data_IF_680624036742
#
_entry.id   IF_680624036742
#
_cell.length_a   1.000
_cell.length_b   1.000
_cell.length_c   1.000
_cell.angle_alpha   90.00
_cell.angle_beta   90.00
_cell.angle_gamma   90.00
#
_symmetry.space_group_name_H-M   'P 1'
#
loop_
_entity.id
_entity.type
_entity.pdbx_description
1 polymer ?
#
# COMPACT_ATOMS: atom_id res chain seq x y z
N UNK A 1 -0.26 20.09 11.97
CA UNK A 1 -0.64 20.88 13.15
C UNK A 1 -0.85 20.08 14.13
N UNK A 2 -1.66 19.55 14.31
CA UNK A 2 -2.63 18.78 15.48
C UNK A 2 -2.97 17.36 14.54
N UNK A 3 -3.67 16.62 15.71
CA UNK A 3 -4.07 15.30 15.26
C UNK A 3 -5.18 15.00 14.51
N UNK A 4 -6.30 16.47 14.59
CA UNK A 4 -7.23 15.93 13.84
C UNK A 4 -7.16 16.19 12.33
N UNK A 5 -5.98 17.14 11.85
CA UNK A 5 -5.20 17.76 10.84
C UNK A 5 -4.37 16.20 9.99
N UNK A 6 -3.49 15.66 10.78
CA UNK A 6 -2.31 14.71 10.56
C UNK A 6 -3.22 13.45 10.27
N UNK A 7 -4.89 13.15 10.34
CA UNK A 7 -5.39 11.83 10.00
C UNK A 7 -6.75 12.63 9.23
N UNK A 8 -6.36 13.80 8.40
CA UNK A 8 -7.75 14.07 7.52
C UNK A 8 -6.60 13.09 6.43
N UNK A 9 -7.74 12.50 5.46
CA UNK A 9 -7.58 11.86 3.95
C UNK A 9 -6.78 12.94 3.03
N UNK A 10 -6.37 12.51 1.81
CA UNK A 10 -6.51 13.60 1.07
C UNK A 10 -7.48 12.91 -0.03
N UNK A 11 -8.13 13.92 -0.74
CA UNK A 11 -9.44 13.82 -1.58
C UNK A 11 -9.46 14.39 -2.79
N UNK A 12 -9.24 13.35 -4.26
CA UNK A 12 -9.52 13.45 -4.93
C UNK A 12 -10.66 13.39 -5.56
N UNK A 13 -11.17 14.69 -6.50
CA UNK A 13 -12.58 14.54 -7.45
C UNK A 13 -11.99 14.52 -8.84
N UNK A 14 -12.20 13.52 -9.77
CA UNK A 14 -11.94 14.09 -11.17
C UNK A 14 -12.79 13.06 -11.90
N UNK A 15 -13.29 13.31 -13.13
CA UNK A 15 -14.22 12.39 -13.90
C UNK A 15 -15.54 12.01 -13.16
N UNK A 16 -15.75 12.12 -12.39
CA UNK A 16 -16.55 11.78 -11.86
C UNK A 16 -16.62 10.64 -10.63
N UNK A 17 -15.37 10.78 -10.14
CA UNK A 17 -14.82 9.61 -9.11
C UNK A 17 -14.31 10.36 -7.98
N UNK A 18 -14.53 9.78 -6.85
CA UNK A 18 -13.88 10.49 -6.17
C UNK A 18 -13.10 9.75 -4.91
N UNK A 19 -11.65 9.87 -5.26
CA UNK A 19 -10.96 9.19 -4.54
C UNK A 19 -9.94 9.42 -3.26
N UNK A 20 -10.02 9.06 -2.14
CA UNK A 20 -9.70 8.98 -0.62
C UNK A 20 -8.89 8.31 -0.42
N UNK A 21 -7.16 8.90 0.07
CA UNK A 21 -6.50 8.68 0.28
C UNK A 21 -6.02 8.99 1.83
N UNK A 22 -6.19 7.87 2.73
CA UNK A 22 -5.50 7.75 4.15
C UNK A 22 -3.89 7.36 4.17
N UNK A 23 -3.29 8.13 5.32
CA UNK A 23 -1.42 7.80 5.30
C UNK A 23 -1.22 7.72 7.12
N UNK A 24 -1.06 6.27 6.97
CA UNK A 24 -0.91 6.36 8.41
C UNK A 24 0.52 5.53 8.60
N UNK A 25 1.08 5.72 9.66
CA UNK A 25 2.12 4.78 10.01
C UNK A 25 2.19 3.80 11.27
N UNK A 26 3.06 2.59 11.41
CA UNK A 26 2.99 1.93 12.21
C UNK A 26 3.27 2.58 13.37
N UNK A 27 3.08 2.84 14.72
CA UNK A 27 4.36 3.43 15.84
C UNK A 27 4.75 2.69 16.56
N UNK A 28 4.82 1.43 16.11
CA UNK A 28 5.93 0.21 16.59
C UNK A 28 6.98 0.19 15.73
N UNK A 29 7.05 0.70 14.77
CA UNK A 29 8.23 0.50 13.81
C UNK A 29 9.49 1.81 14.76
N UNK A 30 8.76 2.80 14.99
CA UNK A 30 9.50 3.90 15.75
C UNK A 30 9.68 3.63 17.02
N UNK A 31 9.12 2.66 17.55
CA UNK A 31 9.87 2.41 19.71
C UNK A 31 11.14 2.85 19.98
N UNK A 32 12.03 2.98 19.43
CA UNK A 32 13.60 3.07 19.16
C UNK A 32 13.83 4.64 19.16
N UNK A 33 12.95 5.46 18.55
CA UNK A 33 13.01 6.81 18.27
C UNK A 33 12.71 7.66 19.50
N UNK A 34 12.97 8.69 19.74
CA UNK A 34 12.63 9.55 21.07
C UNK A 34 11.23 10.19 20.33
N UNK A 35 10.13 10.52 21.35
CA UNK A 35 9.20 11.05 20.81
C UNK A 35 9.41 12.83 20.80
N UNK A 36 10.52 12.85 20.67
CA UNK A 36 10.80 14.42 20.26
C UNK A 36 11.10 14.06 18.61
N UNK A 37 12.47 13.16 18.77
CA UNK A 37 12.00 13.05 16.90
C UNK A 37 10.93 12.55 16.30
N UNK A 38 10.50 11.88 16.36
CA UNK A 38 9.39 11.39 15.90
C UNK A 38 8.16 10.89 16.56
N UNK A 39 7.08 12.47 16.98
CA UNK A 39 6.12 12.70 17.44
C UNK A 39 4.57 11.84 16.75
N UNK A 40 3.65 11.13 17.68
CA UNK A 40 2.13 11.23 17.09
C UNK A 40 1.72 12.19 17.46
N UNK A 41 0.75 12.99 16.19
CA UNK A 41 0.17 13.98 16.56
C UNK A 41 -0.39 13.93 17.70
N UNK A 42 -0.65 14.79 18.42
CA UNK A 42 -1.40 15.11 19.57
C UNK A 42 -2.90 16.27 19.10
N UNK A 43 -3.51 16.44 20.01
CA UNK A 43 -4.88 17.89 20.11
C UNK A 43 -4.11 18.48 19.75
N UNK A 44 -3.20 18.79 20.53
CA UNK A 44 -2.18 20.70 19.99
C UNK A 44 -1.44 20.52 20.19
N UNK A 45 -0.50 19.50 19.20
CA UNK A 45 0.79 19.23 19.08
C UNK A 45 1.35 18.56 17.51
N UNK A 46 1.71 18.94 16.78
CA UNK A 46 2.42 18.45 15.47
C UNK A 46 3.08 16.70 15.49
N UNK A 47 2.86 16.04 14.41
CA UNK A 47 3.27 14.84 14.44
C UNK A 47 2.58 13.93 13.05
N UNK A 48 3.06 12.55 13.07
CA UNK A 48 2.39 11.96 12.07
C UNK A 48 1.14 11.05 12.58
N UNK A 49 0.06 10.59 11.67
CA UNK A 49 -0.55 10.03 12.00
C UNK A 49 -0.50 8.55 12.33
N UNK A 50 -0.77 7.90 13.31
CA UNK A 50 -0.64 6.48 13.67
C UNK A 50 -1.68 6.21 13.87
N UNK A 51 -1.56 4.90 13.16
CA UNK A 51 -2.29 3.72 13.08
C UNK A 51 -2.91 3.58 14.26
N UNK A 52 -4.51 3.49 14.20
CA UNK A 52 -4.99 3.46 15.84
C UNK A 52 -5.92 2.02 15.62
N UNK A 53 -6.01 0.96 16.02
CA UNK A 53 -6.69 0.02 15.53
C UNK A 53 -8.23 -0.02 15.89
N UNK A 54 -9.00 1.59 16.10
CA UNK A 54 -10.22 1.32 16.71
C UNK A 54 -10.60 2.81 15.25
N UNK A 55 -9.99 3.72 15.96
CA UNK A 55 -10.22 4.91 14.84
C UNK A 55 -9.83 5.00 14.00
N UNK A 56 -8.80 4.27 13.07
CA UNK A 56 -8.86 4.06 11.90
C UNK A 56 -9.87 3.79 10.72
N UNK A 57 -9.90 2.21 11.72
CA UNK A 57 -11.19 1.65 10.88
C UNK A 57 -12.52 2.61 10.53
N UNK A 58 -12.75 2.99 11.47
CA UNK A 58 -14.44 3.97 11.82
C UNK A 58 -14.09 5.68 10.49
N UNK A 59 -12.80 5.69 10.53
CA UNK A 59 -12.30 7.25 9.79
C UNK A 59 -12.41 6.31 8.27
N UNK A 60 -12.13 4.97 7.67
CA UNK A 60 -11.91 4.37 6.46
C UNK A 60 -13.50 4.36 6.08
N UNK A 61 -14.14 3.48 7.45
CA UNK A 61 -16.09 3.47 6.82
C UNK A 61 -16.76 4.78 6.73
N UNK A 62 -16.33 6.09 7.35
CA UNK A 62 -16.73 7.10 7.56
C UNK A 62 -16.74 7.47 5.76
N UNK A 63 -15.44 7.53 5.48
CA UNK A 63 -15.08 7.97 4.00
C UNK A 63 -15.97 7.05 2.80
N UNK A 64 -16.01 6.05 3.52
CA UNK A 64 -16.95 4.49 2.13
C UNK A 64 -18.58 5.38 2.61
N UNK A 65 -19.23 5.68 3.82
CA UNK A 65 -20.49 6.21 3.55
C UNK A 65 -20.61 7.90 2.98
N UNK A 66 -19.55 8.14 3.47
CA UNK A 66 -19.62 9.51 2.48
C UNK A 66 -19.02 9.46 1.10
N UNK A 67 -19.43 8.29 0.47
CA UNK A 67 -19.60 8.94 -1.32
C UNK A 67 -18.09 8.28 -1.82
N UNK A 68 -17.21 8.14 -1.20
CA UNK A 68 -15.87 7.79 -2.01
C UNK A 68 -16.15 6.58 -2.23
N UNK A 69 -15.46 6.78 -3.66
CA UNK A 69 -15.85 6.05 -4.68
C UNK A 69 -14.40 4.52 -4.68
N UNK A 70 -13.17 5.11 -4.63
CA UNK A 70 -12.06 4.28 -4.33
C UNK A 70 -10.97 5.23 -3.37
N UNK A 71 -10.61 4.04 -1.91
CA UNK A 71 -9.88 4.45 -0.84
C UNK A 71 -8.92 3.77 -0.91
N UNK A 72 -7.87 4.48 -0.64
CA UNK A 72 -6.19 3.70 -0.61
C UNK A 72 -6.08 3.84 0.54
N UNK A 73 -5.51 2.69 1.49
CA UNK A 73 -4.49 3.02 2.62
C UNK A 73 -3.27 2.97 2.43
N UNK A 74 -2.97 4.45 2.82
CA UNK A 74 -1.04 4.40 2.46
C UNK A 74 -0.51 4.17 3.57
N UNK A 75 0.39 2.87 3.94
CA UNK A 75 0.93 2.19 5.21
C UNK A 75 2.73 2.79 5.30
N UNK A 76 3.02 3.13 6.25
CA UNK A 76 4.69 3.19 6.41
C UNK A 76 4.83 2.07 8.02
N UNK A 77 5.39 1.15 7.54
CA UNK A 77 5.13 -0.05 8.16
C UNK A 77 6.43 -1.51 7.93
N UNK A 78 5.89 -1.78 8.84
CA UNK A 78 7.26 -3.55 8.38
C UNK A 78 8.65 -3.84 9.00
N UNK A 79 9.15 -4.65 8.38
CA UNK A 79 11.08 -4.45 9.21
C UNK A 79 11.46 -4.61 8.18
N UNK A 80 12.23 -3.17 8.48
CA UNK A 80 13.78 -2.72 7.12
C UNK A 80 14.59 -4.21 6.67
N UNK A 81 14.48 -4.26 5.46
CA UNK A 81 14.92 -5.43 4.84
C UNK A 81 14.41 -6.75 4.83
N UNK A 82 13.24 -6.71 5.16
CA UNK A 82 12.36 -7.70 5.33
C UNK A 82 12.09 -7.95 3.89
N UNK A 83 11.32 -9.49 3.32
CA UNK A 83 11.17 -9.22 2.04
C UNK A 83 9.56 -10.07 2.05
N UNK A 84 9.32 -10.14 3.24
CA UNK A 84 7.91 -10.94 3.68
C UNK A 84 7.25 -9.56 4.94
N UNK A 85 6.34 -9.66 4.47
CA UNK A 85 5.55 -8.91 4.87
C UNK A 85 5.30 -9.25 6.83
N UNK A 86 5.32 -8.72 7.95
CA UNK A 86 5.20 -9.81 9.30
C UNK A 86 4.17 -9.59 9.69
N UNK A 87 3.23 -10.13 11.10
CA UNK A 87 2.02 -10.53 11.66
C UNK A 87 1.17 -8.86 11.52
N UNK A 88 2.07 -7.37 11.79
CA UNK A 88 1.43 -6.33 11.96
C UNK A 88 0.67 -5.74 11.42
N UNK A 89 1.79 -6.02 9.89
CA UNK A 89 1.09 -5.69 8.68
C UNK A 89 0.05 -5.92 7.99
N UNK A 90 -0.28 -7.71 7.93
CA UNK A 90 -1.65 -8.39 7.58
C UNK A 90 -2.26 -7.94 8.48
N UNK A 91 -2.10 -7.75 9.59
CA UNK A 91 -3.23 -7.26 10.57
C UNK A 91 -3.68 -6.26 10.29
N UNK A 92 -3.27 -4.84 9.70
CA UNK A 92 -3.38 -3.45 9.77
C UNK A 92 -4.14 -3.44 8.53
N UNK A 93 -3.41 -4.69 7.40
CA UNK A 93 -3.69 -4.54 5.86
C UNK A 93 -6.05 -5.15 5.93
N UNK A 94 -5.41 -6.09 6.65
CA UNK A 94 -7.04 -7.16 6.52
C UNK A 94 -7.75 -5.74 7.23
N UNK A 95 -7.46 -5.48 8.32
CA UNK A 95 -8.47 -4.71 9.00
C UNK A 95 -8.95 -3.16 8.26
N UNK A 96 -8.02 -3.05 7.51
CA UNK A 96 -8.51 -1.66 6.40
C UNK A 96 -8.78 -2.12 5.10
N UNK A 97 -9.02 -2.99 4.97
CA UNK A 97 -9.89 -3.72 4.06
C UNK A 97 -10.95 -4.35 4.49
N UNK A 98 -11.36 -4.73 5.55
CA UNK A 98 -12.63 -5.31 6.05
C UNK A 98 -13.20 -3.64 6.56
N UNK A 99 -12.51 -2.53 6.65
CA UNK A 99 -13.27 -1.36 6.96
C UNK A 99 -13.91 -0.52 6.02
N UNK A 100 -13.53 -1.05 4.55
CA UNK A 100 -13.86 -0.70 3.20
C UNK A 100 -12.97 0.15 2.41
N UNK A 101 -11.79 0.14 2.72
CA UNK A 101 -10.47 0.16 1.86
C UNK A 101 -10.19 -0.67 0.63
N UNK A 102 -10.15 -0.02 -0.63
CA UNK A 102 -10.39 -0.51 -1.67
C UNK A 102 -8.56 -1.65 -2.07
N UNK A 103 -8.34 -0.55 -1.29
CA UNK A 103 -6.28 -1.13 -1.30
C UNK A 103 -5.64 -0.65 -0.28
N UNK A 104 -4.79 -1.29 -0.06
CA UNK A 104 -3.52 -1.27 0.95
C UNK A 104 -2.10 -1.18 0.08
N UNK A 105 -0.86 0.24 0.36
CA UNK A 105 -0.29 0.17 -0.22
C UNK A 105 0.72 0.17 1.01
N UNK A 106 1.66 -0.34 0.75
CA UNK A 106 2.90 -0.14 1.80
C UNK A 106 4.20 0.36 1.86
N UNK A 107 5.03 1.22 2.41
CA UNK A 107 6.20 1.45 2.38
C UNK A 107 7.11 0.93 3.97
N UNK A 108 8.71 1.81 3.84
CA UNK A 108 9.18 1.45 5.02
C UNK A 108 10.19 0.36 4.53
N UNK A 109 9.85 -0.22 4.24
CA UNK A 109 11.00 -1.81 4.38
C UNK A 109 12.08 -1.62 3.61
N UNK A 110 12.16 -0.68 2.98
CA UNK A 110 13.08 -0.23 1.84
C UNK A 110 13.41 -1.86 0.73
N UNK A 111 12.82 -2.45 0.88
CA UNK A 111 12.48 -3.84 -0.26
C UNK A 111 11.53 -4.43 -0.49
N UNK A 112 10.76 -4.49 -1.44
CA UNK A 112 9.40 -4.84 -1.97
C UNK A 112 9.41 -6.45 -1.81
N UNK A 113 8.13 -6.01 -1.22
CA UNK A 113 7.42 -7.43 0.05
C UNK A 113 6.56 -7.75 -1.12
N UNK A 114 5.90 -9.11 -0.69
CA UNK A 114 4.82 -9.78 -1.69
C UNK A 114 3.04 -8.69 -1.90
N UNK A 115 2.55 -9.65 -2.81
CA UNK A 115 1.20 -8.52 -3.38
C UNK A 115 0.23 -9.81 -2.74
N UNK A 116 -0.77 -9.44 -1.73
CA UNK A 116 -2.25 -10.51 -1.40
C UNK A 116 -2.96 -9.81 -2.61
N UNK A 117 -4.00 -10.93 -2.20
CA UNK A 117 -5.51 -10.74 -2.59
C UNK A 117 -6.06 -11.14 -1.23
N UNK A 118 -6.84 -10.02 -0.72
CA UNK A 118 -7.53 -10.22 0.93
C UNK A 118 -8.94 -9.74 0.45
N UNK A 119 -9.91 -10.43 0.31
CA UNK A 119 -11.63 -10.37 0.55
C UNK A 119 -11.56 -9.42 -0.79
N UNK A 120 -10.92 -9.79 -1.81
CA UNK A 120 -11.14 -9.48 -3.67
C UNK A 120 -10.47 -8.46 -3.66
N UNK A 121 -9.75 -7.81 -2.74
CA UNK A 121 -8.79 -6.04 -2.69
C UNK A 121 -7.52 -6.69 -3.07
N UNK A 122 -6.47 -5.91 -3.11
CA UNK A 122 -5.26 -5.79 -3.23
C UNK A 122 -4.53 -5.47 -1.72
N UNK A 123 -3.81 -5.63 -1.48
CA UNK A 123 -2.83 -5.36 -0.45
C UNK A 123 -1.18 -5.60 -1.08
N UNK A 124 -0.75 -4.45 -1.46
CA UNK A 124 0.91 -4.05 -1.80
C UNK A 124 1.74 -4.34 -0.99
N UNK A 125 2.33 -5.21 0.34
CA UNK A 125 3.11 -4.88 1.37
C UNK A 125 3.91 -3.70 1.71
N UNK A 126 4.67 -3.68 0.30
CA UNK A 126 5.70 -2.61 0.56
C UNK A 126 6.51 -2.72 -1.42
N UNK A 127 6.30 -1.40 -1.43
CA UNK A 127 6.83 -0.59 -3.21
C UNK A 127 8.12 -0.70 -3.45
N UNK A 128 9.20 -0.79 -2.09
CA UNK A 128 10.96 -0.48 -2.14
C UNK A 128 10.72 0.83 -2.35
N UNK A 129 12.26 1.16 -2.79
CA UNK A 129 12.53 2.48 -2.92
C UNK A 129 12.07 3.36 -4.39
N UNK A 130 12.13 4.70 -4.71
CA UNK A 130 12.07 5.06 -5.93
C UNK A 130 13.16 5.89 -6.45
N UNK A 131 12.89 7.38 -5.75
CA UNK A 131 14.21 7.94 -5.41
C UNK A 131 14.73 8.28 -4.12
N UNK A 132 15.77 7.30 -4.03
CA UNK A 132 16.74 7.07 -2.65
C UNK A 132 18.29 6.93 -2.81
N UNK A 133 18.46 7.40 -2.30
CA UNK A 133 20.44 7.01 -2.14
C UNK A 133 21.14 6.03 -1.30
N UNK A 134 20.28 5.16 -1.06
CA UNK A 134 21.11 3.68 -0.80
C UNK A 134 21.75 2.86 -1.27
N UNK A 135 23.23 2.41 -0.58
CA UNK A 135 23.96 1.75 -1.30
C UNK A 135 24.18 0.55 -1.64
N UNK A 136 22.71 -0.23 -0.93
CA UNK A 136 22.75 -1.38 -1.06
C UNK A 136 22.21 -2.42 -2.49
N UNK A 137 22.10 -3.27 -2.57
CA UNK A 137 21.87 -3.66 -3.93
C UNK A 137 20.16 -4.10 -3.91
N UNK A 138 19.88 -4.93 -3.04
CA UNK A 138 18.53 -5.16 -2.27
C UNK A 138 17.65 -4.51 -2.48
N UNK A 139 18.03 -2.91 -2.19
CA UNK A 139 17.00 -2.01 -2.18
C UNK A 139 17.15 -1.14 -3.40
N UNK A 140 17.64 -1.46 -4.37
CA UNK A 140 17.68 -1.30 -5.69
C UNK A 140 16.50 -1.30 -6.21
N UNK A 141 15.80 -2.09 -6.32
CA UNK A 141 14.17 -2.31 -6.86
C UNK A 141 12.83 -2.23 -6.06
N UNK A 142 11.95 -2.20 -7.22
CA UNK A 142 10.99 -1.47 -6.74
C UNK A 142 10.24 -1.79 -7.67
N UNK A 143 8.51 -1.20 -7.29
CA UNK A 143 7.79 -1.19 -8.42
C UNK A 143 7.06 0.14 -8.09
N UNK A 144 5.75 0.32 -9.39
CA UNK A 144 5.36 1.39 -9.57
C UNK A 144 3.69 1.26 -9.42
N UNK A 145 2.40 2.21 -9.28
CA UNK A 145 1.66 1.70 -9.34
C UNK A 145 0.71 2.78 -9.98
N UNK A 146 0.14 1.97 -11.11
CA UNK A 146 -0.82 2.92 -11.77
C UNK A 146 -2.24 2.24 -11.77
N UNK A 147 -3.26 3.14 -11.42
CA UNK A 147 -4.65 2.83 -10.94
C UNK A 147 -5.27 3.55 -11.99
N UNK A 148 -6.04 2.38 -12.23
CA UNK A 148 -7.13 2.90 -13.58
C UNK A 148 -8.69 2.16 -13.60
N UNK A 149 -9.38 3.72 -13.32
CA UNK A 149 -10.83 3.24 -12.61
C UNK A 149 -11.99 3.33 -14.02
N UNK A 150 -12.82 1.88 -14.06
CA UNK A 150 -13.09 2.38 -15.41
C UNK A 150 -14.86 1.95 -14.64
N UNK A 151 -15.97 2.91 -14.98
CA UNK A 151 -17.16 2.21 -14.00
C UNK A 151 -16.87 1.97 -12.38
N UNK A 152 -17.30 0.69 -12.42
CA UNK A 152 -17.29 0.04 -10.38
C UNK A 152 -15.84 -0.73 -10.97
N UNK A 153 -14.77 -1.16 -12.13
CA UNK A 153 -13.90 -1.64 -12.09
C UNK A 153 -12.23 -0.81 -11.80
N UNK A 154 -10.97 -1.27 -10.88
CA UNK A 154 -10.33 -1.22 -11.04
C UNK A 154 -9.04 -1.94 -11.65
N UNK A 155 -8.48 -1.32 -12.52
CA UNK A 155 -7.05 -2.39 -12.98
C UNK A 155 -6.10 -1.68 -12.27
N UNK A 156 -5.29 -2.08 -10.59
CA UNK A 156 -3.64 -1.92 -11.29
C UNK A 156 -2.55 -2.77 -12.02
N UNK A 157 -1.87 -1.37 -12.64
CA UNK A 157 -0.86 -1.94 -13.05
C UNK A 157 0.45 -1.62 -12.72
N UNK A 158 1.24 -3.26 -12.25
CA UNK A 158 1.97 -3.14 -11.61
C UNK A 158 3.42 -2.63 -12.44
N UNK A 159 4.30 -1.60 -12.36
CA UNK A 159 5.38 -1.94 -13.11
C UNK A 159 6.54 -1.77 -12.57
N UNK A 160 7.62 -2.77 -12.60
CA UNK A 160 8.74 -3.59 -12.10
C UNK A 160 9.91 -1.99 -12.49
N UNK A 161 10.52 -1.89 -11.45
CA UNK A 161 11.26 -0.68 -11.51
C UNK A 161 12.82 -1.24 -10.95
N UNK A 162 13.86 -0.79 -11.35
CA UNK A 162 15.51 -0.79 -11.17
C UNK A 162 15.86 1.08 -10.54
N UNK A 163 16.58 1.37 -9.30
CA UNK A 163 17.17 2.00 -9.29
C UNK A 163 18.64 2.54 -9.58
N UNK A 164 19.24 3.07 -10.26
CA UNK A 164 20.50 3.33 -10.68
C UNK A 164 21.12 4.70 -10.76
N UNK A 165 21.92 5.02 -9.68
CA UNK A 165 22.40 6.15 -10.13
C UNK A 165 21.37 6.82 -9.09
N UNK A 166 21.17 6.58 -7.83
CA UNK A 166 19.74 6.89 -7.65
C UNK A 166 18.11 7.61 -7.82
N UNK A 167 18.27 7.08 -9.03
CA UNK A 167 16.58 7.40 -10.12
C UNK A 167 16.31 6.07 -10.74
N UNK A 168 15.19 6.28 -10.52
CA UNK A 168 14.62 5.14 -11.42
C UNK A 168 14.49 4.93 -12.54
N UNK A 169 14.28 3.61 -12.90
CA UNK A 169 14.15 3.07 -14.67
C UNK A 169 12.82 2.04 -14.56
N UNK A 170 12.40 2.19 -15.46
CA UNK A 170 11.57 0.78 -15.67
C UNK A 170 12.52 -0.78 -16.26
N UNK A 171 12.17 -1.68 -15.43
CA UNK A 171 13.16 -2.81 -15.76
C UNK A 171 12.82 -3.05 -17.42
N UNK A 172 14.00 -3.88 -17.68
CA UNK A 172 13.33 -4.91 -18.98
C UNK A 172 12.07 -5.57 -18.85
N UNK A 173 11.72 -6.32 -19.72
CA UNK A 173 10.33 -7.29 -19.68
C UNK A 173 11.29 -8.60 -19.17
N UNK A 174 12.17 -9.31 -19.48
CA UNK A 174 12.66 -10.48 -18.45
C UNK A 174 13.39 -10.15 -17.01
N UNK A 175 13.59 -8.91 -16.74
CA UNK A 175 13.81 -8.54 -15.05
C UNK A 175 12.45 -7.88 -14.39
N UNK A 176 11.53 -7.75 -14.74
CA UNK A 176 10.67 -7.18 -14.37
C UNK A 176 9.68 -8.80 -14.18
N UNK A 177 9.71 -9.66 -15.02
CA UNK A 177 8.96 -11.23 -15.18
C UNK A 177 9.45 -11.36 -13.76
N UNK A 178 10.67 -12.02 -13.83
CA UNK A 178 11.86 -12.60 -12.80
C UNK A 178 11.21 -11.51 -11.21
N UNK A 179 11.42 -10.33 -11.34
CA UNK A 179 10.70 -9.62 -10.06
C UNK A 179 8.97 -10.15 -9.89
N UNK A 180 8.56 -10.03 -10.46
CA UNK A 180 6.94 -10.10 -10.61
C UNK A 180 6.48 -11.30 -9.70
N UNK A 181 7.24 -12.26 -10.34
CA UNK A 181 6.91 -13.92 -9.95
C UNK A 181 7.55 -14.26 -8.66
N UNK A 182 8.47 -13.71 -8.10
CA UNK A 182 9.06 -12.92 -6.34
C UNK A 182 8.02 -12.50 -5.69
N UNK A 183 7.30 -11.92 -6.31
CA UNK A 183 6.24 -10.96 -5.65
C UNK A 183 4.81 -11.78 -5.52
N UNK A 184 4.40 -12.50 -6.00
CA UNK A 184 2.91 -13.19 -6.72
C UNK A 184 2.55 -14.34 -5.72
N UNK A 185 3.47 -15.08 -5.20
CA UNK A 185 2.78 -16.20 -4.35
C UNK A 185 1.46 -16.16 -3.86
N UNK A 186 1.48 -15.10 -2.99
CA UNK A 186 0.20 -14.76 -2.14
C UNK A 186 -1.41 -13.55 -3.61
N UNK A 187 -1.24 -13.89 -4.65
CA UNK A 187 -1.77 -13.38 -5.30
C UNK A 187 -1.75 -13.71 -6.63
N UNK A 188 -2.34 -14.88 -7.26
CA UNK A 188 -2.38 -15.63 -8.17
C UNK A 188 -2.86 -15.15 -9.24
N UNK A 189 -4.07 -13.78 -8.98
CA UNK A 189 -5.18 -13.25 -10.03
C UNK A 189 -3.99 -12.47 -10.13
N UNK A 190 -2.70 -12.12 -9.90
CA UNK A 190 -1.73 -11.31 -11.20
C UNK A 190 -1.41 -11.57 -12.32
N UNK A 191 -2.14 -11.13 -13.01
CA UNK A 191 -1.59 -11.55 -14.69
C UNK A 191 -0.22 -10.80 -15.09
N UNK A 192 0.75 -11.96 -15.35
CA UNK A 192 2.67 -10.75 -15.54
C UNK A 192 2.15 -10.93 -17.12
N UNK A 193 2.38 -9.81 -17.88
CA UNK A 193 2.39 -9.38 -19.16
C UNK A 193 3.86 -9.86 -20.10
N UNK A 194 3.35 -9.77 -21.30
CA UNK A 194 4.87 -9.77 -22.23
C UNK A 194 5.81 -8.64 -21.94
N UNK A 195 5.23 -7.43 -21.53
CA UNK A 195 5.82 -6.30 -21.35
C UNK A 195 7.21 -6.58 -20.07
N UNK A 196 6.39 -7.80 -19.33
CA UNK A 196 6.88 -7.67 -17.79
C UNK A 196 6.71 -6.65 -16.51
N UNK A 197 5.38 -6.19 -17.00
CA UNK A 197 4.45 -5.63 -16.19
C UNK A 197 3.42 -6.77 -15.22
N UNK A 198 2.74 -6.22 -14.21
CA UNK A 198 1.65 -7.25 -13.53
C UNK A 198 0.58 -6.71 -13.68
N UNK A 199 -0.44 -7.11 -14.20
CA UNK A 199 -1.65 -6.78 -14.14
C UNK A 199 -2.57 -7.14 -13.50
N UNK A 200 -3.61 -6.53 -12.54
CA UNK A 200 -4.60 -6.79 -11.11
C UNK A 200 -5.93 -5.96 -11.19
N UNK A 201 -7.12 -6.87 -11.65
CA UNK A 201 -8.42 -6.05 -11.95
C UNK A 201 -9.07 -6.75 -10.63
N UNK A 202 -10.29 -5.91 -9.47
CA UNK A 202 -10.74 -6.16 -8.95
C UNK A 202 -11.86 -4.97 -9.28
N UNK A 203 -13.09 -5.33 -8.47
CA UNK A 203 -14.78 -4.73 -8.28
C UNK A 203 -14.46 -3.56 -7.11
N UNK A 204 -14.77 -2.34 -6.99
CA UNK A 204 -15.44 -1.84 -6.10
C UNK A 204 -16.49 -1.94 -5.38
N UNK A 205 -17.43 -2.88 -5.64
CA UNK A 205 -18.69 -3.43 -5.31
C UNK A 205 -18.41 -4.53 -4.81
N UNK A 206 -17.10 -5.66 -5.10
CA UNK A 206 -17.46 -6.88 -4.53
C UNK A 206 -17.40 -6.94 -3.27
N UNK A 207 -18.28 -7.48 -2.68
CA UNK A 207 -18.19 -8.49 -1.36
C UNK A 207 -17.94 -9.74 -1.65
N UNK A 208 -17.10 -10.24 -1.98
CA UNK A 208 -16.93 -11.44 -2.22
C UNK A 208 -16.30 -12.12 -1.23
N UNK A 209 -16.38 -12.58 -0.45
CA UNK A 209 -16.18 -13.51 0.80
C UNK A 209 -15.08 -14.38 0.26
N UNK A 210 -13.55 -14.50 -0.51
CA UNK A 210 -12.31 -14.69 -0.90
C UNK A 210 -12.47 -16.02 0.23
N UNK A 211 -12.61 -17.55 0.33
CA UNK A 211 -12.19 -18.32 1.13
C UNK A 211 -10.67 -18.93 0.65
N UNK A 212 -9.69 -17.93 1.66
CA UNK A 212 -8.21 -18.79 1.76
C UNK A 212 -8.01 -20.29 1.28
N UNK A 213 -7.10 -20.40 0.49
CA UNK A 213 -7.32 -22.18 -0.06
C UNK A 213 -7.24 -22.38 1.66
N UNK A 214 -7.09 -23.52 2.39
CA UNK A 214 -6.57 -23.86 3.25
C UNK A 214 -5.22 -24.86 2.96
N UNK A 215 -4.19 -24.59 3.77
CA UNK A 215 -3.08 -25.22 3.82
C UNK A 215 -2.85 -25.91 5.04
#
# INVERSE_FOLDING_TARGET
ENKQEATQPAVIEKNGHKVTIFNYMDSDNFKEYSSDVMPVAGDSSPGYSAWDDVESPKQISAAKENGSDFIIVYMHYGNEYSRSPNQMQEKISHKAIDAGADTVVGSHTHVTEGIEMYNGKPIFYNLGNFIFDQSNTATHRAYFLNFQITGDNVTSVVYPVDINGYLPHFMSSSDGRSLLEQLNPQCPQMKITDDGTGELSFSLNSTENYTSPSF
#
